data_IF_006365954918
#
_entry.id   IF_006365954918
#
_cell.length_a   1.000
_cell.length_b   1.000
_cell.length_c   1.000
_cell.angle_alpha   90.00
_cell.angle_beta   90.00
_cell.angle_gamma   90.00
#
_symmetry.space_group_name_H-M   'P 1'
#
loop_
_entity.id
_entity.type
_entity.pdbx_description
1 polymer ?
#
# COMPACT_ATOMS: atom_id res chain seq x y z
N UNK A 1 -9.73 17.09 -3.25
CA UNK A 1 -9.70 17.41 -1.85
C UNK A 1 -8.99 18.46 -1.70
N UNK A 2 -8.99 19.24 -0.73
CA UNK A 2 -8.61 20.70 -0.53
C UNK A 2 -7.76 20.41 -0.72
N UNK A 3 -6.74 21.58 -0.92
CA UNK A 3 -4.81 21.17 -0.70
C UNK A 3 -4.87 21.46 0.82
N UNK A 4 -5.47 21.33 1.62
CA UNK A 4 -5.22 22.09 2.88
C UNK A 4 -5.78 21.41 4.01
N UNK A 5 -5.99 20.17 3.26
CA UNK A 5 -6.64 18.66 4.43
C UNK A 5 -5.70 18.10 4.89
N UNK A 6 -5.72 18.49 6.28
CA UNK A 6 -4.62 17.52 6.80
C UNK A 6 -5.38 16.11 7.21
N UNK A 7 -4.92 15.10 6.84
CA UNK A 7 -5.47 13.25 6.98
C UNK A 7 -4.48 13.17 8.06
N UNK A 8 -5.26 12.94 9.36
CA UNK A 8 -4.74 11.96 10.32
C UNK A 8 -4.53 10.87 10.54
N UNK A 9 -3.68 9.77 10.37
CA UNK A 9 -3.64 8.35 10.38
C UNK A 9 -2.87 7.78 11.79
N UNK A 10 -3.11 6.56 12.29
CA UNK A 10 -2.50 5.90 12.96
C UNK A 10 -1.61 4.68 12.33
N UNK A 11 -0.74 4.89 12.71
CA UNK A 11 0.86 3.38 11.69
C UNK A 11 0.57 2.18 12.67
N UNK A 12 0.56 1.00 12.63
CA UNK A 12 0.88 -0.24 13.36
C UNK A 12 1.18 -1.28 11.95
N UNK A 13 2.10 -2.24 13.14
CA UNK A 13 2.65 -3.36 12.17
C UNK A 13 1.11 -4.41 11.71
N UNK A 14 0.98 -4.53 10.92
CA UNK A 14 0.40 -5.67 10.60
C UNK A 14 0.72 -6.86 10.27
N UNK A 15 0.51 -8.57 10.02
CA UNK A 15 1.01 -9.48 9.41
C UNK A 15 0.84 -9.35 7.98
N UNK A 16 1.48 -9.81 7.10
CA UNK A 16 1.87 -10.42 5.90
C UNK A 16 1.70 -9.38 4.89
N UNK A 17 1.82 -8.07 4.88
CA UNK A 17 2.32 -6.87 4.06
C UNK A 17 3.92 -6.94 3.28
N UNK A 18 4.61 -7.26 4.19
CA UNK A 18 6.61 -7.15 3.95
C UNK A 18 7.29 -8.40 3.90
N UNK A 19 6.29 -9.45 3.77
CA UNK A 19 7.11 -10.94 4.30
C UNK A 19 8.68 -11.22 4.02
N UNK A 20 8.73 -10.69 2.78
CA UNK A 20 9.99 -10.94 1.69
C UNK A 20 10.88 -9.82 1.88
N UNK A 21 10.22 -8.27 1.99
CA UNK A 21 11.29 -6.79 1.74
C UNK A 21 11.40 -7.20 2.72
N UNK A 22 11.39 -7.21 3.82
CA UNK A 22 12.34 -7.06 5.23
C UNK A 22 13.72 -7.85 5.13
N UNK A 23 13.41 -9.09 4.86
CA UNK A 23 14.66 -9.79 4.86
C UNK A 23 15.61 -9.69 4.13
N UNK A 24 15.13 -9.21 2.57
CA UNK A 24 16.22 -8.64 1.48
C UNK A 24 16.64 -7.05 1.66
N UNK A 25 16.04 -6.51 2.22
CA UNK A 25 16.73 -4.97 2.70
C UNK A 25 17.95 -5.41 3.94
N UNK A 26 17.22 -6.24 4.52
CA UNK A 26 18.39 -6.61 5.73
C UNK A 26 19.92 -7.38 5.24
N UNK A 27 19.26 -8.02 4.03
CA UNK A 27 20.77 -8.82 3.10
C UNK A 27 21.22 -7.42 2.60
N UNK A 28 20.42 -6.43 1.97
CA UNK A 28 20.94 -5.17 0.98
C UNK A 28 21.78 -4.68 2.49
N UNK A 29 21.85 -4.73 3.50
CA UNK A 29 22.75 -4.07 4.90
C UNK A 29 22.27 -2.46 4.72
N UNK A 30 21.01 -2.81 4.62
CA UNK A 30 19.70 -1.25 5.58
C UNK A 30 19.72 -2.19 6.78
N UNK A 31 19.74 -1.18 7.74
CA UNK A 31 20.36 -1.12 9.36
C UNK A 31 18.75 -1.68 10.00
N UNK A 32 17.87 -0.41 9.33
CA UNK A 32 16.56 -0.15 10.02
C UNK A 32 15.55 -0.39 8.79
N UNK A 33 14.67 -1.22 8.71
CA UNK A 33 13.39 -1.25 7.71
C UNK A 33 12.04 -1.26 8.64
N UNK A 34 11.27 -0.64 7.97
CA UNK A 34 9.44 -1.02 9.27
C UNK A 34 8.72 -0.91 7.86
N UNK A 35 7.90 -1.45 8.26
CA UNK A 35 6.72 -1.77 6.96
C UNK A 35 5.54 -1.63 8.14
N UNK A 36 4.28 -0.32 7.98
CA UNK A 36 2.92 -0.13 8.90
C UNK A 36 1.95 -0.01 7.95
N UNK A 37 1.19 -0.79 8.42
CA UNK A 37 -0.57 -0.29 7.63
C UNK A 37 -0.80 0.99 8.51
N UNK A 38 -1.34 1.79 7.54
CA UNK A 38 -2.42 2.96 7.68
C UNK A 38 -3.93 3.23 8.14
N UNK A 39 -3.68 3.15 9.51
CA UNK A 39 -6.10 3.61 9.23
C UNK A 39 -6.46 5.27 9.74
N UNK A 40 -7.13 5.28 9.73
CA UNK A 40 -7.61 6.54 10.33
C UNK A 40 -7.72 6.41 11.97
N UNK A 41 -7.49 7.24 12.68
CA UNK A 41 -7.53 7.13 13.73
C UNK A 41 -8.47 6.55 14.61
N UNK A 42 -8.25 5.18 15.37
CA UNK A 42 -9.01 4.82 16.31
C UNK A 42 -9.55 3.21 15.91
N UNK A 43 -9.06 3.03 14.69
CA UNK A 43 -9.84 1.86 13.89
C UNK A 43 -8.21 0.75 14.76
N UNK A 44 -7.46 0.99 15.32
CA UNK A 44 -6.72 -0.31 16.53
C UNK A 44 -7.56 -0.80 17.22
N UNK A 45 -7.94 0.44 18.10
CA UNK A 45 -9.14 0.30 19.90
C UNK A 45 -10.31 -0.36 19.40
N UNK A 46 -10.91 -0.18 18.20
CA UNK A 46 -11.82 -0.48 17.46
C UNK A 46 -12.09 -2.10 17.54
N UNK A 47 -10.60 -2.72 16.58
CA UNK A 47 -10.57 -4.12 16.34
C UNK A 47 -9.89 -4.62 17.19
N UNK A 48 -9.62 -4.31 18.52
CA UNK A 48 -9.27 -4.55 20.10
C UNK A 48 -10.36 -4.96 20.46
N UNK A 49 -11.57 -4.06 20.34
CA UNK A 49 -12.82 -3.85 21.17
C UNK A 49 -13.63 -5.45 20.52
N UNK A 50 -13.35 -5.48 19.38
CA UNK A 50 -14.30 -6.66 18.62
C UNK A 50 -14.08 -7.60 18.82
N UNK A 51 -12.63 -7.93 18.92
CA UNK A 51 -12.45 -8.87 18.99
C UNK A 51 -11.80 -9.60 19.68
N UNK A 52 -11.34 -8.66 21.08
CA UNK A 52 -10.77 -9.04 22.31
C UNK A 52 -11.73 -9.05 23.14
N UNK A 53 -12.93 -7.96 23.23
CA UNK A 53 -13.94 -7.80 24.45
C UNK A 53 -15.07 -7.97 23.88
N UNK A 54 -15.33 -8.36 22.90
CA UNK A 54 -16.71 -8.79 22.05
C UNK A 54 -16.66 -10.50 21.03
N UNK A 55 -15.38 -10.74 21.52
CA UNK A 55 -14.67 -11.85 20.79
C UNK A 55 -15.73 -11.92 19.24
N UNK A 56 -15.62 -11.22 18.64
CA UNK A 56 -16.42 -11.52 17.59
C UNK A 56 -15.63 -12.64 16.45
N UNK A 57 -15.97 -13.53 15.80
CA UNK A 57 -15.22 -14.34 14.82
C UNK A 57 -15.32 -13.15 13.61
N UNK A 58 -14.71 -14.04 12.37
CA UNK A 58 -14.48 -13.27 11.02
C UNK A 58 -15.82 -13.33 10.20
N UNK A 59 -16.74 -13.89 10.73
CA UNK A 59 -17.97 -14.03 9.63
C UNK A 59 -18.80 -12.45 10.25
N UNK A 60 -18.95 -12.22 11.45
CA UNK A 60 -19.24 -10.96 12.61
C UNK A 60 -18.63 -10.16 12.10
N UNK A 61 -17.29 -10.01 12.00
CA UNK A 61 -16.22 -8.82 11.54
C UNK A 61 -16.54 -8.77 9.93
N UNK A 62 -16.20 -9.52 9.01
CA UNK A 62 -17.10 -9.15 7.97
C UNK A 62 -17.97 -9.04 7.30
N UNK A 63 -19.46 -9.00 8.42
CA UNK A 63 -20.26 -8.33 8.12
C UNK A 63 -20.49 -7.35 8.57
N UNK A 64 -19.88 -6.64 9.95
CA UNK A 64 -19.82 -5.34 10.80
C UNK A 64 -18.98 -4.78 9.65
N UNK A 65 -17.90 -4.70 9.00
CA UNK A 65 -17.01 -3.97 8.04
C UNK A 65 -17.70 -3.91 6.35
N UNK A 66 -18.62 -4.83 6.35
CA UNK A 66 -18.98 -4.90 4.83
C UNK A 66 -19.49 -3.50 4.51
N UNK A 67 -18.65 -3.35 3.55
CA UNK A 67 -18.90 -1.51 3.06
C UNK A 67 -19.49 -2.01 1.69
N UNK A 68 -20.40 -1.72 0.97
CA UNK A 68 -20.87 -1.04 -0.40
C UNK A 68 -20.56 -0.03 -0.94
N UNK A 69 -20.30 0.99 -0.21
CA UNK A 69 -20.18 2.16 -0.92
C UNK A 69 -18.64 1.97 -1.23
N UNK A 70 -18.01 2.41 -2.41
CA UNK A 70 -16.79 2.28 -2.49
C UNK A 70 -16.20 4.01 -3.14
N UNK A 71 -16.60 4.60 -2.92
CA UNK A 71 -16.59 6.37 -3.83
C UNK A 71 -16.00 7.11 -2.60
N UNK A 72 -15.72 6.25 -1.66
CA UNK A 72 -14.92 7.48 -0.03
C UNK A 72 -13.55 6.88 0.09
N UNK A 73 -13.22 5.34 -0.47
CA UNK A 73 -11.87 4.92 -0.33
C UNK A 73 -10.84 5.68 -0.50
N UNK A 74 -9.57 5.23 0.29
CA UNK A 74 -8.08 5.61 -0.44
C UNK A 74 -7.17 5.08 -0.30
N UNK A 75 -6.43 4.53 -1.04
CA UNK A 75 -4.88 4.17 -0.85
C UNK A 75 -3.94 5.17 -0.60
N UNK A 76 -3.07 4.81 0.89
CA UNK A 76 -1.97 6.50 0.70
C UNK A 76 -0.96 4.85 0.62
N UNK A 77 0.42 5.32 -0.64
CA UNK A 77 1.50 4.97 0.05
C UNK A 77 2.83 5.72 0.45
N UNK A 78 3.30 5.72 1.20
CA UNK A 78 4.01 6.66 1.84
C UNK A 78 5.31 5.77 2.46
N UNK A 79 6.29 6.11 1.02
CA UNK A 79 7.51 5.88 1.83
C UNK A 79 8.55 6.66 2.06
N UNK A 80 9.43 6.27 3.07
CA UNK A 80 10.62 7.35 3.63
C UNK A 80 11.99 6.54 3.74
N UNK A 81 12.93 6.77 2.98
CA UNK A 81 14.41 6.43 3.26
C UNK A 81 15.26 7.55 3.49
N UNK A 82 15.85 7.07 4.56
CA UNK A 82 17.07 7.81 4.96
C UNK A 82 18.66 7.54 5.05
N UNK A 83 19.48 8.49 4.46
CA UNK A 83 20.54 7.99 3.93
C UNK A 83 21.61 8.99 4.04
N UNK A 84 22.58 8.90 5.07
CA UNK A 84 23.22 10.28 5.40
C UNK A 84 22.94 11.35 5.31
N UNK A 85 21.59 11.12 6.50
CA UNK A 85 21.56 12.26 6.87
C UNK A 85 19.84 13.14 6.36
N UNK A 86 20.07 12.71 4.77
CA UNK A 86 19.38 13.15 3.81
C UNK A 86 17.81 11.74 4.06
N UNK A 87 17.09 12.86 4.21
CA UNK A 87 15.21 12.35 4.20
C UNK A 87 15.23 12.44 2.97
N UNK A 88 14.63 11.37 2.17
CA UNK A 88 13.88 11.15 0.86
C UNK A 88 12.26 10.56 1.20
N UNK A 89 11.52 10.89 0.98
CA UNK A 89 10.15 11.01 0.86
C UNK A 89 9.11 10.75 -0.01
N UNK A 90 8.52 10.05 -0.46
CA UNK A 90 7.41 9.79 -1.65
C UNK A 90 6.20 9.42 -1.02
N UNK A 91 4.94 10.45 -1.60
CA UNK A 91 3.86 9.92 -0.79
C UNK A 91 2.58 9.68 -1.96
N UNK A 92 2.41 8.85 -2.35
CA UNK A 92 1.00 8.67 -3.70
C UNK A 92 -0.33 8.40 -2.91
N UNK A 93 -1.32 8.93 -3.37
CA UNK A 93 -2.68 8.85 -3.18
C UNK A 93 -2.98 8.00 -4.44
N UNK A 94 -3.90 6.71 -4.08
CA UNK A 94 -5.12 6.51 -4.65
C UNK A 94 -6.84 6.81 -4.87
N UNK A 95 -7.33 7.21 -5.33
CA UNK A 95 -8.57 7.25 -5.20
C UNK A 95 -9.65 6.04 -5.70
N UNK A 96 -10.73 5.82 -5.82
CA UNK A 96 -11.54 5.52 -6.42
C UNK A 96 -12.06 5.87 -7.59
N UNK A 97 -12.12 5.35 -8.97
CA UNK A 97 -12.79 5.92 -10.58
C UNK A 97 -13.29 5.19 -11.32
N UNK A 98 -13.83 5.24 -12.35
CA UNK A 98 -14.53 4.54 -13.05
C UNK A 98 -15.56 3.17 -12.22
N UNK A 99 -15.83 2.94 -11.57
CA UNK A 99 -16.60 2.35 -10.93
C UNK A 99 -15.85 1.16 -9.82
N UNK A 100 -14.55 1.45 -9.59
CA UNK A 100 -13.30 0.98 -9.05
C UNK A 100 -13.20 1.32 -7.55
N UNK A 101 -12.52 0.59 -6.67
CA UNK A 101 -12.25 1.14 -5.57
C UNK A 101 -10.76 1.55 -5.74
N UNK A 102 -10.46 2.56 -4.74
CA UNK A 102 -8.64 2.62 -4.59
C UNK A 102 -7.60 1.53 -4.54
N UNK A 103 -8.36 0.61 -3.55
CA UNK A 103 -7.34 -0.58 -3.26
C UNK A 103 -7.66 -1.52 -4.42
N UNK A 104 -9.00 -1.64 -5.38
CA UNK A 104 -8.93 -2.72 -6.78
C UNK A 104 -7.70 -2.14 -7.85
N UNK A 105 -8.23 -0.66 -7.95
CA UNK A 105 -7.24 0.43 -8.97
C UNK A 105 -5.77 0.18 -8.58
N UNK A 106 -5.38 0.45 -7.34
CA UNK A 106 -4.02 0.05 -6.44
C UNK A 106 -3.47 -0.94 -6.62
N UNK A 107 -3.78 -2.21 -6.62
CA UNK A 107 -3.46 -3.62 -6.65
C UNK A 107 -3.65 -4.07 -8.31
N UNK A 108 -4.69 -3.60 -8.82
CA UNK A 108 -4.34 -4.28 -10.63
C UNK A 108 -3.47 -3.58 -10.98
N UNK A 109 -3.25 -2.20 -10.97
CA UNK A 109 -2.52 -1.03 -11.67
C UNK A 109 -1.22 -1.75 -10.94
N UNK A 110 -0.73 -1.77 -10.11
CA UNK A 110 0.66 -2.29 -9.65
C UNK A 110 0.84 -3.45 -10.16
N UNK A 111 0.49 -4.48 -10.06
CA UNK A 111 0.69 -5.91 -10.54
C UNK A 111 0.62 -5.34 -12.13
N UNK A 112 0.28 -5.01 -13.54
CA UNK A 112 0.10 -4.62 -14.82
C UNK A 112 1.13 -4.26 -14.74
N UNK A 113 1.83 -2.64 -13.95
CA UNK A 113 2.59 -2.13 -14.30
C UNK A 113 3.94 -2.86 -13.66
N UNK A 114 3.94 -3.79 -13.55
CA UNK A 114 5.37 -4.52 -12.46
C UNK A 114 5.25 -5.84 -13.51
N UNK A 115 4.15 -6.08 -14.43
CA UNK A 115 3.92 -7.18 -15.90
C UNK A 115 5.04 -6.47 -16.69
N UNK A 116 3.99 -5.54 -17.12
CA UNK A 116 5.09 -4.37 -18.54
C UNK A 116 6.10 -4.52 -17.88
N UNK A 117 6.94 -3.94 -16.76
CA UNK A 117 7.78 -3.18 -16.95
C UNK A 117 9.14 -4.99 -16.15
N UNK A 118 8.29 -5.70 -16.69
CA UNK A 118 10.08 -7.12 -16.13
C UNK A 118 10.04 -7.79 -17.87
N UNK A 119 11.45 -8.14 -17.87
CA UNK A 119 11.90 -8.44 -19.07
C UNK A 119 11.07 -9.81 -19.34
N UNK A 120 10.07 -9.64 -19.55
CA UNK A 120 9.05 -11.62 -20.13
C UNK A 120 10.04 -12.60 -20.84
N UNK A 121 11.03 -12.78 -21.35
CA UNK A 121 12.13 -14.04 -21.75
C UNK A 121 12.75 -14.91 -20.64
N UNK A 122 12.46 -14.46 -19.35
CA UNK A 122 13.10 -15.64 -18.52
C UNK A 122 12.48 -16.65 -17.59
N UNK A 123 13.48 -17.60 -17.93
CA UNK A 123 12.77 -19.21 -17.51
C UNK A 123 12.82 -19.65 -15.96
N UNK A 124 12.56 -18.15 -15.44
CA UNK A 124 12.55 -18.52 -13.84
C UNK A 124 11.61 -17.10 -13.30
N UNK A 125 10.82 -17.40 -11.58
CA UNK A 125 10.30 -16.55 -11.05
C UNK A 125 10.60 -15.31 -11.11
N UNK A 126 10.20 -14.38 -11.61
CA UNK A 126 10.32 -12.62 -11.61
C UNK A 126 9.92 -12.07 -10.14
N UNK A 127 10.67 -11.63 -9.85
CA UNK A 127 11.13 -10.55 -8.32
C UNK A 127 11.17 -9.02 -8.61
N UNK A 128 10.85 -8.37 -7.59
CA UNK A 128 11.01 -6.69 -7.84
C UNK A 128 11.99 -6.10 -8.29
N UNK A 129 13.26 -7.03 -7.74
CA UNK A 129 14.63 -6.81 -9.01
C UNK A 129 14.70 -6.76 -10.12
N UNK A 130 14.13 -7.33 -11.06
CA UNK A 130 13.55 -7.49 -12.03
C UNK A 130 12.47 -6.68 -12.95
N UNK A 131 11.95 -5.68 -12.14
CA UNK A 131 11.38 -4.25 -12.64
C UNK A 131 12.01 -3.36 -12.54
N UNK A 132 11.80 -3.01 -14.12
CA UNK A 132 12.07 -1.24 -14.21
C UNK A 132 11.69 -0.48 -13.82
N UNK A 133 11.78 0.25 -12.32
CA UNK A 133 11.08 1.03 -11.49
C UNK A 133 10.75 2.51 -12.81
N UNK A 134 11.50 2.80 -13.80
CA UNK A 134 11.37 4.05 -14.30
C UNK A 134 10.20 3.82 -14.98
N UNK A 135 10.20 2.25 -15.92
CA UNK A 135 8.68 2.25 -16.27
C UNK A 135 7.68 1.21 -15.72
N UNK A 136 7.64 0.80 -14.47
CA UNK A 136 7.09 0.74 -13.56
C UNK A 136 6.58 2.02 -13.56
N UNK A 137 6.87 3.15 -13.00
CA UNK A 137 6.23 4.64 -12.48
C UNK A 137 5.50 5.02 -13.60
N UNK A 138 5.89 4.80 -14.72
CA UNK A 138 5.62 5.76 -16.22
C UNK A 138 4.18 4.67 -16.51
N UNK A 139 4.17 3.54 -16.24
CA UNK A 139 2.74 2.96 -16.46
C UNK A 139 1.96 2.67 -15.41
N UNK A 140 2.28 3.19 -13.90
CA UNK A 140 1.57 3.44 -13.20
C UNK A 140 0.61 4.62 -13.32
N UNK A 141 1.16 5.89 -13.87
CA UNK A 141 1.10 7.21 -14.10
C UNK A 141 0.16 7.11 -15.53
N UNK A 142 0.28 6.31 -16.54
CA UNK A 142 -0.33 5.89 -17.28
C UNK A 142 -2.12 5.19 -17.43
N UNK A 143 -1.84 4.33 -16.93
CA UNK A 143 -2.94 3.90 -16.34
C UNK A 143 -4.24 4.91 -15.25
N UNK A 144 -3.74 6.07 -14.82
CA UNK A 144 -4.04 6.98 -13.87
C UNK A 144 -4.10 6.33 -12.62
N UNK A 145 -3.27 5.57 -11.88
CA UNK A 145 -3.25 5.27 -10.81
C UNK A 145 -2.66 5.98 -9.76
N UNK A 146 -1.48 6.53 -10.15
CA UNK A 146 -0.62 7.85 -9.55
C UNK A 146 -1.09 9.21 -10.58
N UNK A 147 -1.10 10.08 -10.02
CA UNK A 147 -0.93 11.27 -10.57
C UNK A 147 0.40 11.48 -11.07
N UNK A 148 0.11 12.87 -12.27
CA UNK A 148 1.98 13.30 -12.66
C UNK A 148 1.77 14.16 -11.66
N UNK A 149 3.23 14.37 -11.01
CA UNK A 149 3.76 15.60 -10.07
C UNK A 149 3.90 16.56 -10.62
#
# INVERSE_FOLDING_TARGET
LDSNATLSCEAFTTSGGASHTLQHMKNAGILNCSYKTLRYIGHLDLMIYFLKQKKFDAEQMALLFKDDVFDEDMVIVDVEAVHNNLTYRQTHFVAPKDGYSAMQRATAGGLVSAVLACPLRENRPLTYHDVNIEEFNNNLTTLGVIGNE
#
